data_IF_815364798049
#
_entry.id   IF_815364798049
#
_cell.length_a   1.000
_cell.length_b   1.000
_cell.length_c   1.000
_cell.angle_alpha   90.00
_cell.angle_beta   90.00
_cell.angle_gamma   90.00
#
_symmetry.space_group_name_H-M   'P 1'
#
loop_
_entity.id
_entity.type
_entity.pdbx_description
1 polymer ?
#
# COMPACT_ATOMS: atom_id res chain seq x y z
N UNK A 1 -21.68 7.80 -3.27
CA UNK A 1 -22.69 8.29 -3.57
C UNK A 1 -22.75 9.36 -3.39
N UNK A 2 -22.70 10.32 -2.28
CA UNK A 2 -22.07 11.93 -2.08
C UNK A 2 -21.39 12.58 -3.42
N UNK A 3 -20.34 11.89 -3.71
CA UNK A 3 -19.63 12.81 -5.24
C UNK A 3 -20.93 13.30 -6.35
N UNK A 4 -21.26 12.05 -6.44
CA UNK A 4 -22.32 11.76 -7.63
C UNK A 4 -23.39 12.74 -7.54
N UNK A 5 -23.98 12.98 -5.99
CA UNK A 5 -25.42 13.63 -6.01
C UNK A 5 -25.12 15.16 -5.30
N UNK A 6 -24.18 15.28 -3.94
CA UNK A 6 -24.21 16.32 -3.92
C UNK A 6 -22.59 16.97 -2.95
N UNK A 7 -21.78 17.63 -4.08
CA UNK A 7 -20.34 17.34 -4.30
C UNK A 7 -19.69 18.13 -3.09
N UNK A 8 -20.26 19.73 -2.23
CA UNK A 8 -20.15 19.95 -0.86
C UNK A 8 -19.89 18.86 -0.11
N UNK A 9 -20.86 17.68 0.23
CA UNK A 9 -21.24 16.97 1.19
C UNK A 9 -19.62 15.67 1.06
N UNK A 10 -19.40 15.09 0.31
CA UNK A 10 -18.34 14.75 -0.73
C UNK A 10 -17.43 15.39 0.03
N UNK A 11 -16.80 16.59 -0.12
CA UNK A 11 -15.59 17.14 0.45
C UNK A 11 -16.04 17.04 1.77
N UNK A 12 -16.71 17.66 2.45
CA UNK A 12 -16.57 17.74 3.73
C UNK A 12 -15.90 15.86 4.63
N UNK A 13 -16.71 14.99 3.77
CA UNK A 13 -16.00 13.65 4.05
C UNK A 13 -14.77 13.66 3.77
N UNK A 14 -14.32 13.71 2.82
CA UNK A 14 -13.06 13.66 2.29
C UNK A 14 -12.34 14.74 3.58
N UNK A 15 -12.49 15.62 3.74
CA UNK A 15 -11.65 16.82 4.89
C UNK A 15 -12.43 15.87 6.62
N UNK A 16 -12.98 15.64 7.00
CA UNK A 16 -13.13 15.00 7.88
C UNK A 16 -12.13 13.38 8.15
N UNK A 17 -12.62 12.84 6.88
CA UNK A 17 -11.58 11.39 6.39
C UNK A 17 -10.05 11.51 6.82
N UNK A 18 -9.60 12.70 6.00
CA UNK A 18 -7.94 13.76 6.82
C UNK A 18 -8.11 13.62 7.66
N UNK A 19 -8.66 14.36 8.91
CA UNK A 19 -8.56 14.77 9.78
C UNK A 19 -8.47 12.96 10.87
N UNK A 20 -9.51 12.69 10.61
CA UNK A 20 -9.57 10.96 11.49
C UNK A 20 -8.23 10.40 11.52
N UNK A 21 -7.72 10.91 10.03
CA UNK A 21 -6.38 10.35 9.79
C UNK A 21 -5.02 10.45 10.60
N UNK A 22 -5.13 11.39 11.12
CA UNK A 22 -4.29 12.76 11.82
C UNK A 22 -4.37 11.24 13.35
N UNK A 23 -5.90 11.51 13.82
CA UNK A 23 -5.95 11.50 14.93
C UNK A 23 -5.84 9.44 15.38
N UNK A 24 -5.90 9.40 14.03
CA UNK A 24 -5.38 7.75 14.42
C UNK A 24 -3.63 7.35 14.18
N UNK A 25 -3.09 8.42 13.27
CA UNK A 25 -2.03 8.43 13.50
C UNK A 25 -1.19 8.99 15.47
N UNK A 26 -1.82 9.69 15.77
CA UNK A 26 -1.69 10.06 17.46
C UNK A 26 -1.93 8.96 18.08
N UNK A 27 -2.90 8.07 18.13
CA UNK A 27 -3.11 6.66 18.98
C UNK A 27 -2.17 5.86 18.40
N UNK A 28 -1.87 5.45 17.49
CA UNK A 28 -0.77 4.48 16.81
C UNK A 28 0.69 4.90 16.98
N UNK A 29 0.98 6.26 17.48
CA UNK A 29 2.13 6.71 17.85
C UNK A 29 2.47 6.02 19.43
N UNK A 30 0.97 5.96 20.40
CA UNK A 30 1.38 5.95 21.54
C UNK A 30 1.04 4.47 21.90
N UNK A 31 0.91 3.95 21.27
CA UNK A 31 0.69 2.38 21.30
C UNK A 31 2.42 1.92 20.95
N UNK A 32 2.68 2.69 20.55
CA UNK A 32 4.44 2.42 19.75
C UNK A 32 5.37 3.36 20.10
N UNK A 33 5.33 3.23 21.66
CA UNK A 33 6.55 4.08 22.56
C UNK A 33 6.45 6.01 21.94
N UNK A 34 5.91 6.56 21.12
CA UNK A 34 5.43 7.49 20.98
C UNK A 34 5.95 7.70 19.18
N UNK A 35 6.58 6.74 18.60
CA UNK A 35 7.43 6.89 17.26
C UNK A 35 6.54 6.01 16.52
N UNK A 36 6.53 6.01 15.22
CA UNK A 36 6.06 5.30 14.04
C UNK A 36 6.74 4.22 13.86
N UNK A 37 6.69 2.93 13.85
CA UNK A 37 7.51 1.92 13.20
C UNK A 37 8.22 1.96 12.27
N UNK A 38 9.70 1.83 11.79
CA UNK A 38 10.24 1.48 10.57
C UNK A 38 9.65 1.03 9.78
N UNK A 39 9.93 1.16 8.40
CA UNK A 39 9.02 1.50 6.39
C UNK A 39 9.25 -0.38 6.95
N UNK A 40 10.53 -0.84 7.38
CA UNK A 40 10.87 -2.42 7.03
C UNK A 40 9.62 -3.45 8.61
N UNK A 41 9.78 -2.42 9.22
CA UNK A 41 8.67 -3.25 10.27
C UNK A 41 6.87 -3.26 9.70
N UNK A 42 6.82 -1.97 9.58
CA UNK A 42 5.59 -1.85 8.55
C UNK A 42 5.50 -2.66 7.27
N UNK A 43 6.50 -2.93 6.50
CA UNK A 43 6.17 -3.98 5.32
C UNK A 43 6.14 -5.30 6.04
N UNK A 44 6.85 -5.63 7.15
CA UNK A 44 6.59 -7.20 7.75
C UNK A 44 4.97 -7.01 8.04
N UNK A 45 4.71 -6.17 9.22
CA UNK A 45 3.51 -6.58 9.61
C UNK A 45 2.11 -6.57 8.36
N UNK A 46 3.01 -5.57 7.39
CA UNK A 46 1.77 -5.60 5.79
C UNK A 46 1.61 -7.11 5.44
N UNK A 47 2.97 -7.55 5.14
CA UNK A 47 2.64 -9.16 4.57
C UNK A 47 2.40 -10.16 5.41
N UNK A 48 2.33 -10.09 6.94
CA UNK A 48 1.80 -10.37 7.71
C UNK A 48 0.32 -10.33 7.69
N UNK A 49 -0.24 -9.87 7.75
CA UNK A 49 -1.29 -9.18 7.13
C UNK A 49 -1.86 -9.64 6.45
N UNK A 50 -1.81 -9.43 4.78
CA UNK A 50 -2.69 -10.07 4.02
C UNK A 50 -2.20 -11.72 3.78
N UNK A 51 -0.94 -12.30 4.38
CA UNK A 51 -0.82 -13.45 4.54
C UNK A 51 -2.33 -14.06 5.22
N UNK A 52 -2.89 -13.58 6.26
CA UNK A 52 -4.02 -14.02 7.35
C UNK A 52 -5.11 -13.70 7.06
N UNK A 53 -5.30 -12.87 6.03
CA UNK A 53 -6.32 -12.66 5.04
C UNK A 53 -6.72 -13.77 4.32
N UNK A 54 -5.47 -13.86 2.95
CA UNK A 54 -5.97 -14.83 2.25
C UNK A 54 -5.59 -16.41 2.16
N UNK A 55 -4.96 -16.27 3.93
CA UNK A 55 -5.10 -18.12 4.03
C UNK A 55 -6.28 -18.57 4.89
N UNK A 56 -6.66 -17.50 6.10
CA UNK A 56 -7.09 -17.86 6.69
C UNK A 56 -8.69 -17.29 7.26
N UNK A 57 -8.67 -15.61 6.69
CA UNK A 57 -9.86 -14.79 7.19
C UNK A 57 -10.60 -14.90 6.29
N UNK A 58 -10.67 -15.12 5.17
CA UNK A 58 -11.63 -14.62 3.80
C UNK A 58 -11.99 -15.98 3.00
N UNK A 59 -11.19 -17.21 3.54
CA UNK A 59 -11.79 -18.48 3.82
C UNK A 59 -12.47 -19.02 4.73
N UNK A 60 -12.24 -18.78 6.00
CA UNK A 60 -13.65 -18.69 7.07
C UNK A 60 -14.77 -17.66 6.61
N UNK A 61 -14.76 -16.32 6.28
CA UNK A 61 -15.93 -15.44 6.05
C UNK A 61 -16.57 -16.32 4.50
N UNK A 62 -15.94 -16.80 3.64
CA UNK A 62 -16.66 -17.23 2.42
C UNK A 62 -17.50 -18.70 3.21
N UNK A 63 -16.85 -19.51 3.77
CA UNK A 63 -17.48 -20.84 4.13
C UNK A 63 -18.33 -20.52 5.06
N UNK A 64 -18.96 -19.33 6.16
CA UNK A 64 -19.64 -19.07 6.87
C UNK A 64 -20.87 -18.19 6.03
N UNK A 65 -20.48 -17.90 4.95
CA UNK A 65 -21.48 -16.96 3.96
C UNK A 65 -22.43 -18.19 3.04
N UNK A 66 -21.69 -19.02 2.64
CA UNK A 66 -22.07 -19.99 2.20
C UNK A 66 -23.20 -21.62 2.86
N UNK A 67 -22.55 -21.22 4.23
CA UNK A 67 -23.66 -22.31 5.04
C UNK A 67 -24.98 -20.98 5.55
N UNK A 68 -24.75 -20.07 5.56
CA UNK A 68 -26.11 -19.18 5.63
C UNK A 68 -26.58 -19.37 4.58
N UNK A 69 -26.09 -19.63 3.04
CA UNK A 69 -27.19 -19.60 2.21
C UNK A 69 -26.60 -18.57 0.82
N UNK A 70 -25.80 -17.58 1.14
CA UNK A 70 -24.94 -16.63 0.57
C UNK A 70 -23.87 -16.87 -0.25
N UNK A 71 -24.10 -18.13 -1.24
CA UNK A 71 -23.67 -18.32 -2.57
C UNK A 71 -22.46 -17.11 -3.03
N UNK A 72 -23.33 -16.33 -3.42
CA UNK A 72 -22.75 -15.50 -4.19
C UNK A 72 -21.79 -14.49 -3.19
N UNK A 73 -21.93 -14.31 -2.43
CA UNK A 73 -20.91 -13.39 -1.44
C UNK A 73 -20.14 -14.19 -0.75
N UNK A 74 -20.21 -15.71 -0.39
CA UNK A 74 -18.80 -16.69 -0.14
C UNK A 74 -17.59 -16.61 -1.77
N UNK A 75 -18.66 -16.65 -2.76
CA UNK A 75 -17.62 -16.64 -4.21
C UNK A 75 -17.08 -14.92 -4.41
N UNK A 76 -17.67 -14.11 -3.55
CA UNK A 76 -16.89 -12.84 -4.01
C UNK A 76 -15.64 -12.94 -2.76
N UNK A 77 -16.16 -13.45 -1.40
CA UNK A 77 -14.86 -13.48 -0.62
C UNK A 77 -13.92 -13.83 -0.89
N UNK A 78 -14.06 -15.50 -1.82
CA UNK A 78 -13.05 -16.35 -2.64
C UNK A 78 -12.28 -15.27 -3.07
N UNK A 79 -12.57 -14.37 -4.07
CA UNK A 79 -12.02 -13.50 -5.07
C UNK A 79 -11.71 -12.54 -4.15
N UNK A 80 -11.90 -12.01 -3.47
CA UNK A 80 -11.22 -10.78 -2.73
C UNK A 80 -9.84 -11.64 -1.99
N UNK A 81 -9.70 -13.00 -1.61
CA UNK A 81 -8.96 -13.83 -0.64
C UNK A 81 -7.33 -13.72 -1.82
N UNK A 82 -8.00 -14.09 -3.24
CA UNK A 82 -6.75 -13.87 -4.20
C UNK A 82 -6.32 -12.88 -4.93
N UNK A 83 -7.29 -11.82 -4.48
CA UNK A 83 -6.31 -10.15 -4.76
C UNK A 83 -5.36 -10.23 -3.50
N UNK A 84 -5.81 -10.38 -2.00
CA UNK A 84 -4.66 -10.07 -0.88
C UNK A 84 -3.47 -10.85 -1.42
N UNK A 85 -3.88 -12.36 -1.33
CA UNK A 85 -2.68 -13.00 -2.04
C UNK A 85 -1.65 -11.86 -3.15
N UNK A 86 -2.15 -11.82 -3.99
CA UNK A 86 -1.24 -10.84 -4.63
C UNK A 86 -0.98 -9.23 -4.11
N UNK A 87 -1.29 -8.99 -3.12
CA UNK A 87 -0.81 -7.66 -2.16
C UNK A 87 0.27 -8.31 -1.04
N UNK A 88 0.60 -9.31 -0.66
CA UNK A 88 1.80 -10.17 0.01
C UNK A 88 2.09 -10.10 -0.96
N UNK A 89 2.32 -10.85 -1.80
CA UNK A 89 3.55 -10.69 -2.96
C UNK A 89 4.23 -9.34 -3.31
N UNK A 90 4.21 -8.07 -3.15
CA UNK A 90 4.00 -6.97 -3.55
C UNK A 90 4.75 -6.24 -2.39
N UNK A 91 4.32 -6.49 -1.43
CA UNK A 91 4.86 -6.34 -0.35
C UNK A 91 6.05 -6.91 0.22
N UNK A 92 6.38 -8.38 0.15
CA UNK A 92 7.30 -9.07 0.17
C UNK A 92 8.49 -8.70 -1.36
N UNK A 93 7.78 -8.06 -2.17
CA UNK A 93 8.62 -7.95 -3.66
C UNK A 93 9.76 -6.85 -2.76
N UNK A 94 9.07 -5.61 -2.07
CA UNK A 94 9.60 -4.24 -1.62
C UNK A 94 10.09 -4.76 -0.45
N UNK A 95 9.68 -5.64 0.34
CA UNK A 95 10.53 -5.95 1.93
C UNK A 95 11.66 -6.40 1.39
N UNK A 96 12.32 -7.48 0.29
CA UNK A 96 13.72 -7.97 -0.33
C UNK A 96 14.22 -7.06 -0.58
N UNK A 97 13.97 -6.45 -1.76
CA UNK A 97 14.08 -4.89 -2.45
C UNK A 97 15.16 -3.93 -1.24
N UNK A 98 14.49 -3.74 -0.01
CA UNK A 98 14.73 -2.50 0.92
C UNK A 98 15.67 -3.45 1.83
N UNK A 99 15.85 -5.07 1.96
CA UNK A 99 17.23 -5.77 2.63
C UNK A 99 18.29 -5.73 2.43
N UNK A 100 17.83 -5.86 0.65
CA UNK A 100 18.79 -6.02 -0.31
C UNK A 100 19.45 -4.77 -1.01
N UNK A 101 18.88 -3.50 -0.16
CA UNK A 101 19.51 -2.33 -0.13
C UNK A 101 19.49 -2.18 -1.98
N UNK A 102 18.49 -2.83 -2.61
CA UNK A 102 17.83 -2.37 -4.21
C UNK A 102 16.90 -1.66 -4.52
N UNK A 103 16.35 -1.21 -3.46
CA UNK A 103 15.39 -0.41 -3.68
C UNK A 103 15.51 0.60 -4.93
N UNK A 104 16.56 1.53 -4.55
CA UNK A 104 16.92 2.42 -5.45
C UNK A 104 18.28 2.08 -6.51
N UNK A 105 18.13 0.98 -6.67
CA UNK A 105 19.60 0.20 -7.12
C UNK A 105 19.38 -0.52 -8.39
N UNK A 106 19.97 -0.75 -9.52
CA UNK A 106 19.77 -1.94 -10.61
C UNK A 106 20.86 -2.12 -10.91
N UNK A 107 20.85 -3.61 -11.42
CA UNK A 107 22.52 -4.06 -12.12
C UNK A 107 22.55 -3.57 -13.58
N UNK A 108 21.28 -3.39 -14.07
CA UNK A 108 21.13 -2.82 -15.29
C UNK A 108 20.63 -1.43 -15.12
N UNK A 109 20.84 -1.21 -16.70
CA UNK A 109 20.24 0.67 -16.62
C UNK A 109 18.41 0.34 -16.99
N UNK A 110 18.05 0.72 -15.78
CA UNK A 110 16.43 0.69 -16.24
C UNK A 110 16.00 2.06 -16.12
N UNK A 111 14.57 1.83 -15.97
CA UNK A 111 13.92 3.66 -15.96
C UNK A 111 13.36 3.81 -14.87
N UNK A 112 13.87 4.92 -14.18
CA UNK A 112 13.21 5.59 -12.91
C UNK A 112 12.45 6.74 -13.59
N UNK A 113 11.09 6.71 -12.80
CA UNK A 113 9.98 7.61 -13.38
C UNK A 113 9.54 8.80 -11.79
N UNK A 114 10.30 9.87 -11.93
CA UNK A 114 9.96 10.55 -10.52
C UNK A 114 8.19 10.89 -10.57
N UNK A 115 7.42 10.10 -9.38
CA UNK A 115 6.33 10.27 -8.60
C UNK A 115 5.61 11.43 -8.64
N UNK A 116 6.21 12.26 -8.12
CA UNK A 116 6.34 14.11 -8.47
C UNK A 116 5.98 14.59 -10.23
N UNK A 117 6.52 14.25 -11.08
CA UNK A 117 6.27 15.85 -12.09
C UNK A 117 6.17 14.60 -13.29
N UNK A 118 6.76 13.06 -13.32
CA UNK A 118 6.36 11.94 -14.09
C UNK A 118 8.05 12.55 -15.37
N UNK A 119 8.86 12.98 -14.41
CA UNK A 119 10.48 13.18 -15.15
C UNK A 119 10.95 11.17 -15.25
N UNK A 120 11.46 11.18 -16.42
CA UNK A 120 12.21 10.02 -16.56
C UNK A 120 13.64 9.90 -16.80
N UNK A 121 14.16 9.61 -16.20
CA UNK A 121 15.72 9.16 -16.55
C UNK A 121 15.96 7.47 -16.35
N UNK A 122 16.78 7.38 -16.97
CA UNK A 122 17.44 5.86 -17.81
C UNK A 122 18.83 5.84 -16.65
N UNK A 123 19.03 4.48 -15.93
CA UNK A 123 20.64 4.73 -15.59
C UNK A 123 20.26 3.23 -14.17
N UNK A 124 21.44 2.79 -13.60
CA UNK A 124 21.41 2.18 -12.48
C UNK A 124 20.41 2.28 -11.33
N UNK A 125 20.78 3.59 -10.70
CA UNK A 125 20.36 4.60 -9.92
C UNK A 125 19.60 5.54 -10.42
N UNK A 126 18.30 6.03 -9.79
CA UNK A 126 18.08 7.50 -10.07
C UNK A 126 18.57 8.48 -10.05
N UNK A 127 18.79 9.72 -10.57
CA UNK A 127 19.51 10.80 -9.77
C UNK A 127 19.44 11.67 -8.64
N UNK A 128 20.34 11.95 -7.92
CA UNK A 128 19.86 11.91 -6.22
C UNK A 128 19.16 13.25 -6.29
N UNK A 129 18.67 14.06 -6.99
CA UNK A 129 17.51 15.33 -7.36
C UNK A 129 17.10 15.19 -8.72
N UNK A 130 15.59 14.92 -8.83
CA UNK A 130 15.27 15.15 -10.15
C UNK A 130 15.17 16.61 -10.53
N UNK A 131 16.03 16.94 -12.36
CA UNK A 131 16.31 18.16 -12.75
C UNK A 131 15.16 18.43 -12.67
N UNK A 132 14.05 18.46 -12.93
CA UNK A 132 12.67 19.35 -13.11
C UNK A 132 12.02 19.47 -11.88
N UNK A 133 11.20 18.69 -10.89
CA UNK A 133 10.87 19.63 -9.71
C UNK A 133 11.71 19.30 -8.46
N UNK A 134 13.13 19.36 -8.34
CA UNK A 134 13.94 19.11 -7.30
C UNK A 134 13.96 18.25 -6.37
N UNK A 135 12.84 17.18 -6.28
CA UNK A 135 12.56 15.94 -5.41
C UNK A 135 13.87 15.10 -5.36
N UNK A 136 13.95 14.62 -4.23
CA UNK A 136 15.03 13.55 -3.96
C UNK A 136 14.98 12.19 -4.64
N UNK A 137 16.24 11.23 -4.65
CA UNK A 137 15.50 10.20 -5.21
C UNK A 137 14.85 9.02 -4.52
N UNK A 138 14.04 9.23 -3.70
CA UNK A 138 13.29 8.92 -2.89
C UNK A 138 12.11 8.47 -3.43
N UNK A 139 11.50 9.73 -4.59
CA UNK A 139 10.53 10.47 -4.93
C UNK A 139 10.55 9.00 -6.51
N UNK A 140 11.54 8.66 -6.55
CA UNK A 140 11.61 7.69 -7.81
C UNK A 140 11.16 6.93 -7.69
N UNK A 141 10.28 5.87 -8.75
CA UNK A 141 9.95 4.50 -8.97
C UNK A 141 10.66 4.05 -10.35
N UNK A 142 11.16 2.41 -9.95
CA UNK A 142 11.20 1.49 -10.89
C UNK A 142 10.07 1.55 -11.73
N UNK A 143 10.59 1.56 -13.50
CA UNK A 143 9.40 0.89 -14.26
C UNK A 143 9.97 -0.33 -14.80
#
# INVERSE_FOLDING_TARGET
KAEEEHYSISQTFEETASNEYEHAEVWFKLLNDGELPSVMDSLKEAVSGEHYEHTYMYDEFADIAAEEGYEDIAEKFRRVGEVEKTHEKRYMDLLELLIDEKLYKSENNTIWISQKCGNINVGKTPPDKCQICEHENTYFARK
#
